data_IF_376259355841
#
_entry.id   IF_376259355841
#
_cell.length_a   1.000
_cell.length_b   1.000
_cell.length_c   1.000
_cell.angle_alpha   90.00
_cell.angle_beta   90.00
_cell.angle_gamma   90.00
#
_symmetry.space_group_name_H-M   'P 1'
#
loop_
_entity.id
_entity.type
_entity.pdbx_description
1 polymer ?
#
# COMPACT_ATOMS: atom_id res chain seq x y z
N UNK A 1 16.41 12.67 -5.83
CA UNK A 1 16.68 11.35 -5.64
C UNK A 1 15.55 10.94 -6.76
N UNK A 2 15.61 9.58 -7.26
CA UNK A 2 14.72 9.15 -8.09
C UNK A 2 12.94 8.34 -7.12
N UNK A 3 13.77 7.97 -6.25
CA UNK A 3 12.17 7.34 -5.31
C UNK A 3 11.39 8.55 -4.22
N UNK A 4 11.60 10.08 -5.08
CA UNK A 4 10.56 10.82 -4.51
C UNK A 4 10.46 11.96 -5.51
N UNK A 5 10.42 11.28 -6.88
CA UNK A 5 10.46 12.40 -7.66
C UNK A 5 9.09 11.75 -8.67
N UNK A 6 8.13 12.35 -9.01
CA UNK A 6 6.90 12.10 -9.47
C UNK A 6 7.05 12.01 -11.29
N UNK A 7 8.21 12.64 -11.67
CA UNK A 7 8.40 12.55 -12.98
C UNK A 7 8.54 11.23 -13.83
N UNK A 8 7.57 9.95 -12.75
CA UNK A 8 7.72 8.70 -12.65
C UNK A 8 6.67 8.37 -13.88
N UNK A 9 6.53 7.08 -14.03
CA UNK A 9 5.30 6.18 -14.82
C UNK A 9 3.87 6.41 -13.70
N UNK A 10 2.94 7.03 -14.92
CA UNK A 10 1.91 7.73 -14.54
C UNK A 10 1.97 8.70 -13.34
N UNK A 11 2.76 9.27 -13.34
CA UNK A 11 3.20 11.01 -12.62
C UNK A 11 3.27 10.05 -10.79
N UNK A 12 3.60 8.62 -11.18
CA UNK A 12 3.86 8.19 -9.29
C UNK A 12 5.32 8.21 -9.00
N UNK A 13 5.88 7.94 -7.56
CA UNK A 13 7.02 7.42 -7.34
C UNK A 13 7.04 5.96 -6.80
N UNK A 14 8.19 5.48 -6.86
CA UNK A 14 8.55 4.34 -5.92
C UNK A 14 7.93 4.90 -4.72
N UNK A 15 8.35 5.74 -3.92
CA UNK A 15 8.02 5.31 -2.34
C UNK A 15 6.34 5.25 -2.26
N UNK A 16 5.69 6.50 -2.98
CA UNK A 16 4.30 6.24 -3.15
C UNK A 16 3.93 5.08 -3.37
N UNK A 17 4.28 4.42 -4.51
CA UNK A 17 3.77 2.70 -4.76
C UNK A 17 4.43 1.71 -3.56
N UNK A 18 5.09 1.83 -2.87
CA UNK A 18 5.43 0.88 -1.60
C UNK A 18 4.10 1.33 -0.42
N UNK A 19 4.19 3.06 -0.39
CA UNK A 19 3.11 3.08 0.83
C UNK A 19 2.03 2.91 0.10
N UNK A 20 1.78 3.06 -0.74
CA UNK A 20 0.23 2.67 -1.41
C UNK A 20 -0.09 1.19 -1.59
N UNK A 21 0.90 0.18 -1.67
CA UNK A 21 0.41 -1.53 -1.59
C UNK A 21 0.65 -1.62 -0.30
N UNK A 22 1.22 -1.53 0.75
CA UNK A 22 1.56 -2.03 1.94
C UNK A 22 0.20 -1.31 2.81
N UNK A 23 -0.12 -0.34 3.00
CA UNK A 23 -1.05 0.70 3.39
C UNK A 23 -2.43 -0.44 3.00
N UNK A 24 -2.59 -0.78 1.91
CA UNK A 24 -4.03 -1.26 1.48
C UNK A 24 -3.73 -2.85 1.83
N UNK A 25 -2.28 -3.51 2.12
CA UNK A 25 -2.34 -4.79 2.75
C UNK A 25 -2.78 -5.07 4.02
N UNK A 26 -1.83 -3.57 4.92
CA UNK A 26 -1.95 -3.58 6.08
C UNK A 26 -3.79 -3.58 6.57
N UNK A 27 -4.21 -2.29 6.14
CA UNK A 27 -5.81 -2.46 6.34
C UNK A 27 -6.51 -3.69 6.12
N UNK A 28 -6.62 -4.71 5.02
CA UNK A 28 -6.96 -5.38 4.40
C UNK A 28 -6.47 -7.05 5.38
N UNK A 29 -5.56 -6.79 5.47
CA UNK A 29 -4.88 -8.34 6.66
C UNK A 29 -5.18 -8.25 8.17
N UNK A 30 -4.48 -6.82 8.58
CA UNK A 30 -5.04 -6.56 9.89
C UNK A 30 -6.54 -6.10 10.38
N UNK A 31 -6.56 -5.48 10.17
CA UNK A 31 -8.42 -4.66 10.20
C UNK A 31 -9.31 -5.60 9.93
N UNK A 32 -9.22 -5.66 8.77
CA UNK A 32 -10.39 -6.35 8.02
C UNK A 32 -10.36 -8.30 8.00
N UNK A 33 -9.81 -8.96 7.53
CA UNK A 33 -8.96 -10.09 7.91
C UNK A 33 -8.90 -11.14 9.55
N UNK A 34 -7.89 -10.16 9.34
CA UNK A 34 -7.48 -10.77 11.24
C UNK A 34 -8.33 -9.63 12.47
N UNK A 35 -8.96 -8.64 12.38
CA UNK A 35 -9.69 -8.13 13.64
C UNK A 35 -8.91 -7.36 14.52
N UNK A 36 -7.39 -7.24 14.04
CA UNK A 36 -6.70 -6.68 15.13
C UNK A 36 -6.15 -4.85 14.57
N UNK A 37 -5.17 -4.96 15.25
CA UNK A 37 -4.45 -3.60 14.92
C UNK A 37 -3.36 -3.57 13.76
N UNK A 38 -3.82 -2.83 12.99
CA UNK A 38 -2.78 -2.37 11.94
C UNK A 38 -1.44 -2.21 12.56
N UNK A 39 -0.28 -2.36 11.66
CA UNK A 39 0.92 -2.80 11.83
C UNK A 39 1.49 -1.27 12.35
N UNK A 40 0.93 -0.16 11.18
CA UNK A 40 1.09 0.71 10.94
C UNK A 40 1.01 2.10 12.35
N UNK A 41 0.23 1.18 13.24
CA UNK A 41 0.06 1.68 14.44
C UNK A 41 0.69 1.14 15.54
N UNK A 42 0.49 -0.52 15.58
CA UNK A 42 0.61 -1.05 16.89
C UNK A 42 2.59 -0.96 16.88
N UNK A 43 3.04 -0.32 15.86
CA UNK A 43 4.70 -0.65 16.11
C UNK A 43 4.96 1.40 15.44
N UNK A 44 4.49 1.96 15.48
CA UNK A 44 4.41 3.74 15.75
C UNK A 44 4.97 4.03 14.29
N UNK A 45 4.96 3.18 13.48
CA UNK A 45 5.52 3.35 11.77
C UNK A 45 4.76 4.74 11.32
N UNK A 46 4.41 5.12 11.82
CA UNK A 46 3.59 6.50 11.17
C UNK A 46 4.51 7.85 11.54
N UNK A 47 5.20 7.86 13.08
CA UNK A 47 6.25 8.30 13.17
C UNK A 47 7.57 7.95 12.87
N UNK A 48 7.93 6.64 12.29
CA UNK A 48 8.92 6.21 12.30
C UNK A 48 9.25 6.28 10.28
N UNK A 49 8.38 6.19 9.73
CA UNK A 49 8.35 6.60 8.46
C UNK A 49 8.41 8.30 7.88
N UNK A 50 7.83 9.26 9.06
CA UNK A 50 7.35 10.61 8.95
C UNK A 50 6.39 10.60 8.01
N UNK A 51 5.35 9.52 7.91
CA UNK A 51 4.02 9.43 6.78
C UNK A 51 3.32 10.74 7.35
N UNK A 52 2.86 11.93 6.25
CA UNK A 52 2.09 12.92 6.61
C UNK A 52 0.23 12.51 6.70
N UNK A 53 -0.24 11.03 5.90
CA UNK A 53 -1.11 10.57 6.03
C UNK A 53 -1.26 9.17 6.62
N UNK A 54 -2.19 8.29 7.24
CA UNK A 54 -2.50 7.57 6.99
C UNK A 54 -3.60 6.39 6.51
N UNK A 55 -3.64 7.33 5.34
CA UNK A 55 -5.26 6.82 4.14
C UNK A 55 -3.81 5.94 3.16
N UNK A 56 -4.00 5.08 2.37
CA UNK A 56 -3.63 4.24 0.82
C UNK A 56 -2.85 5.27 0.22
N UNK A 57 -3.43 6.88 0.38
CA UNK A 57 -2.70 7.31 -1.03
C UNK A 57 -3.41 7.71 -1.88
N UNK A 58 -4.88 6.79 -2.24
CA UNK A 58 -5.48 6.85 -3.22
C UNK A 58 -6.17 8.10 -3.78
N UNK A 59 -6.11 9.29 -2.92
CA UNK A 59 -6.64 10.73 -2.74
C UNK A 59 -5.57 11.31 -3.24
N UNK A 60 -4.39 11.25 -3.34
CA UNK A 60 -3.34 11.78 -4.07
C UNK A 60 -3.10 12.00 -5.19
N UNK A 61 -2.90 13.25 -6.15
CA UNK A 61 -2.25 13.07 -7.20
C UNK A 61 -0.90 13.80 -7.74
N UNK A 62 -0.43 13.74 -8.47
CA UNK A 62 1.45 14.25 -8.94
C UNK A 62 1.69 15.32 -8.22
N UNK A 63 1.36 16.00 -7.96
CA UNK A 63 2.56 17.03 -6.94
C UNK A 63 2.49 16.29 -5.84
N UNK A 64 1.12 16.31 -4.84
CA UNK A 64 1.11 15.96 -4.14
C UNK A 64 1.51 14.85 -3.77
N UNK A 65 1.86 13.35 -4.69
CA UNK A 65 2.86 12.38 -4.50
C UNK A 65 4.04 12.78 -4.08
N UNK A 66 4.39 13.65 -4.78
CA UNK A 66 5.63 14.00 -5.24
C UNK A 66 5.89 15.01 -3.52
N UNK A 67 5.28 15.62 -3.01
CA UNK A 67 5.36 16.03 -1.75
C UNK A 67 5.25 14.96 -0.57
N UNK A 68 4.30 14.12 -0.63
CA UNK A 68 4.60 12.74 0.08
C UNK A 68 5.62 12.40 0.25
N UNK A 69 5.74 11.71 -0.89
CA UNK A 69 7.29 11.06 -1.01
C UNK A 69 8.29 11.33 -0.83
N UNK A 70 8.18 13.08 -0.61
CA UNK A 70 9.48 13.96 0.01
C UNK A 70 9.77 13.71 1.39
N UNK A 71 8.61 13.29 2.28
CA UNK A 71 9.03 13.19 3.48
C UNK A 71 9.00 12.32 4.25
N UNK A 72 9.12 10.86 3.50
CA UNK A 72 9.04 9.55 3.98
C UNK A 72 10.35 9.50 4.19
N UNK A 73 10.82 8.94 5.30
CA UNK A 73 11.71 8.21 5.38
C UNK A 73 12.31 6.52 5.36
N UNK A 74 12.53 6.65 4.00
CA UNK A 74 12.69 5.34 2.92
C UNK A 74 13.30 4.21 3.88
N UNK A 75 14.13 4.03 4.45
CA UNK A 75 14.52 2.86 5.36
C UNK A 75 13.24 2.54 6.34
N UNK A 76 12.99 3.29 6.66
CA UNK A 76 11.56 2.96 7.71
C UNK A 76 10.38 2.47 6.78
N UNK A 77 10.21 2.69 6.11
CA UNK A 77 9.18 2.62 4.86
C UNK A 77 9.34 1.32 4.62
N UNK A 78 10.73 0.90 3.95
CA UNK A 78 10.95 -0.63 3.61
C UNK A 78 10.48 -1.67 4.64
N UNK A 79 11.40 -1.34 6.30
CA UNK A 79 11.07 -1.92 6.99
C UNK A 79 9.37 -2.26 7.60
N UNK A 80 8.21 -1.32 7.58
CA UNK A 80 6.95 -1.25 7.74
C UNK A 80 6.52 -2.08 6.35
N UNK A 81 6.32 -2.26 5.07
CA UNK A 81 6.47 -2.81 4.25
C UNK A 81 6.97 -4.51 4.31
N UNK A 82 8.41 -5.07 4.58
CA UNK A 82 8.29 -6.29 5.06
C UNK A 82 7.94 -6.65 6.23
N UNK A 83 7.91 -6.22 7.13
CA UNK A 83 6.70 -6.66 8.34
C UNK A 83 5.19 -6.56 8.15
N UNK A 84 4.68 -5.74 7.18
CA UNK A 84 3.32 -5.99 7.03
C UNK A 84 3.00 -7.37 5.53
N UNK A 85 4.64 -7.70 4.93
CA UNK A 85 4.43 -8.99 4.30
C UNK A 85 4.61 -9.66 5.01
N UNK A 86 5.41 -10.17 6.16
CA UNK A 86 5.58 -11.35 6.85
C UNK A 86 4.42 -11.64 7.46
N UNK A 87 3.53 -10.33 8.20
CA UNK A 87 2.64 -10.64 8.50
C UNK A 87 1.42 -11.18 8.07
N UNK A 88 1.45 -10.45 6.78
CA UNK A 88 -0.12 -10.88 5.69
C UNK A 88 0.53 -11.93 5.51
N UNK A 89 1.86 -13.03 5.11
CA UNK A 89 2.05 -14.33 5.17
C UNK A 89 1.46 -15.18 6.01
N UNK A 90 1.96 -14.42 7.60
CA UNK A 90 1.60 -15.48 8.40
C UNK A 90 -0.25 -15.73 8.68
N UNK A 91 -0.95 -14.62 8.66
CA UNK A 91 -2.25 -14.63 8.49
C UNK A 91 -2.62 -15.53 7.35
N UNK A 92 -2.62 -15.51 6.30
CA UNK A 92 -3.07 -16.34 4.74
C UNK A 92 -2.43 -17.89 5.32
N UNK A 93 -1.30 -18.18 6.10
CA UNK A 93 -0.71 -19.95 6.05
C UNK A 93 -2.00 -19.98 7.29
N UNK A 94 -2.53 -19.67 8.00
CA UNK A 94 -3.22 -19.87 9.10
C UNK A 94 -4.69 -20.38 8.53
N UNK A 95 -4.76 -19.57 7.30
CA UNK A 95 -6.60 -20.39 7.30
C UNK A 95 -6.50 -21.28 7.15
N UNK A 96 -7.79 -21.76 6.65
CA UNK A 96 -8.46 -23.03 6.36
C UNK A 96 -9.49 -22.57 5.36
N UNK A 97 -9.79 -23.99 4.46
CA UNK A 97 -10.49 -23.74 3.10
C UNK A 97 -11.29 -23.13 3.63
N UNK A 98 -12.52 -23.46 4.50
CA UNK A 98 -13.63 -22.92 5.41
C UNK A 98 -13.58 -21.21 5.26
N UNK A 99 -12.46 -20.87 5.70
CA UNK A 99 -12.04 -19.45 6.08
C UNK A 99 -12.45 -18.78 4.94
N UNK A 100 -11.94 -19.11 3.63
CA UNK A 100 -11.95 -18.13 2.16
C UNK A 100 -13.30 -17.90 1.61
N UNK A 101 -14.29 -18.68 2.31
CA UNK A 101 -15.85 -17.73 2.21
C UNK A 101 -16.06 -16.59 2.88
N UNK A 102 -15.62 -16.71 3.95
CA UNK A 102 -15.59 -15.93 4.85
C UNK A 102 -16.21 -14.41 3.86
N UNK A 103 -17.02 -13.47 4.32
CA UNK A 103 -17.37 -12.03 3.90
C UNK A 103 -17.37 -10.94 4.98
N UNK A 104 -16.93 -10.07 4.54
CA UNK A 104 -17.18 -8.54 5.48
C UNK A 104 -17.93 -7.63 5.30
N UNK A 105 -19.03 -7.65 4.99
CA UNK A 105 -20.32 -7.09 4.57
C UNK A 105 -20.61 -5.76 5.52
N UNK A 106 -20.98 -6.51 6.41
CA UNK A 106 -20.69 -5.38 8.13
C UNK A 106 -20.05 -4.65 8.56
N UNK A 107 -18.57 -4.69 8.01
CA UNK A 107 -17.74 -4.49 8.71
C UNK A 107 -17.03 -2.57 7.71
N UNK A 108 -18.46 -2.28 6.63
CA UNK A 108 -18.06 -1.20 5.94
C UNK A 108 -17.81 0.18 6.99
N UNK A 109 -19.19 0.42 7.81
CA UNK A 109 -18.75 1.29 8.80
C UNK A 109 -17.19 1.51 9.76
N UNK A 110 -17.45 0.54 10.11
CA UNK A 110 -16.03 0.17 11.06
C UNK A 110 -14.90 0.30 10.25
N UNK A 111 -14.37 0.25 8.78
CA UNK A 111 -13.52 0.82 8.32
C UNK A 111 -13.79 2.28 7.55
N UNK A 112 -14.47 3.15 7.52
CA UNK A 112 -14.89 4.22 7.34
C UNK A 112 -14.50 5.22 8.31
N UNK A 113 -15.21 4.79 9.60
CA UNK A 113 -14.85 5.28 11.10
C UNK A 113 -13.46 5.12 11.30
N UNK A 114 -12.21 4.46 10.94
CA UNK A 114 -10.75 3.98 10.99
C UNK A 114 -10.35 5.28 10.23
N UNK A 115 -10.81 6.31 9.57
CA UNK A 115 -10.60 7.24 8.60
C UNK A 115 -9.11 6.35 8.01
N UNK A 116 -8.46 5.12 7.58
CA UNK A 116 -7.55 4.86 7.05
C UNK A 116 -7.86 4.69 5.58
N UNK A 117 -9.20 5.08 5.02
CA UNK A 117 -9.52 5.12 3.45
C UNK A 117 -9.53 6.54 3.59
N UNK A 118 -9.66 7.63 2.91
CA UNK A 118 -10.57 9.03 2.37
C UNK A 118 -11.82 9.19 1.71
N UNK A 119 -12.15 9.70 2.49
CA UNK A 119 -14.18 9.97 2.08
C UNK A 119 -14.23 9.87 0.67
N UNK A 120 -13.41 10.17 -0.32
CA UNK A 120 -13.53 10.36 -1.69
C UNK A 120 -13.06 9.09 -2.27
N UNK A 121 -12.54 8.24 -1.13
CA UNK A 121 -11.86 7.24 -2.04
C UNK A 121 -13.20 5.65 -1.46
N UNK A 122 -14.21 6.03 -0.72
CA UNK A 122 -14.93 5.36 -0.12
C UNK A 122 -15.27 3.86 -0.82
N UNK A 123 -15.29 4.19 -2.41
CA UNK A 123 -15.22 3.03 -3.33
C UNK A 123 -14.43 1.68 -2.91
N UNK A 124 -13.19 2.17 -2.21
CA UNK A 124 -12.27 0.87 -1.85
C UNK A 124 -12.46 0.33 -0.97
N UNK A 125 -13.42 0.62 0.39
CA UNK A 125 -14.47 0.09 1.22
C UNK A 125 -15.46 -1.10 0.56
N UNK A 126 -16.18 -0.65 -0.12
CA UNK A 126 -16.98 -1.13 -0.78
C UNK A 126 -16.41 -2.15 -1.40
N UNK A 127 -15.56 -1.67 -2.68
CA UNK A 127 -14.65 -3.30 -3.35
C UNK A 127 -14.22 -4.23 -2.09
N UNK A 128 -13.67 -3.77 -1.02
CA UNK A 128 -13.41 -4.98 -0.07
C UNK A 128 -14.26 -5.80 0.40
N UNK A 129 -14.84 -4.86 1.24
CA UNK A 129 -16.17 -5.44 1.85
C UNK A 129 -17.55 -6.49 1.02
N UNK A 130 -17.26 -6.69 -0.51
CA UNK A 130 -17.65 -7.27 -1.25
C UNK A 130 -17.32 -8.69 -1.36
N UNK A 131 -15.97 -8.63 -0.98
CA UNK A 131 -15.45 -9.70 -1.50
C UNK A 131 -15.44 -10.78 -0.37
N UNK A 132 -15.03 -11.83 -0.92
CA UNK A 132 -14.83 -12.97 0.49
C UNK A 132 -13.10 -12.72 0.48
N UNK A 133 -13.17 -13.30 1.58
CA UNK A 133 -11.43 -14.06 1.62
C UNK A 133 -10.52 -14.55 0.77
N UNK A 134 -10.91 -15.67 -0.04
CA UNK A 134 -10.44 -15.45 -1.41
C UNK A 134 -10.23 -14.44 -2.53
N UNK A 135 -11.07 -13.99 -2.17
CA UNK A 135 -10.87 -12.37 -3.66
C UNK A 135 -10.46 -11.30 -2.89
N UNK A 136 -10.08 -11.03 -1.53
CA UNK A 136 -9.49 -10.68 -0.77
C UNK A 136 -7.44 -10.89 -1.18
N UNK A 137 -7.38 -12.35 -1.18
CA UNK A 137 -5.92 -12.37 -1.29
C UNK A 137 -5.56 -12.48 -3.28
N UNK A 138 -6.83 -12.60 -3.82
CA UNK A 138 -6.24 -12.28 -5.26
C UNK A 138 -6.29 -10.99 -5.49
N UNK A 139 -7.09 -10.05 -5.31
CA UNK A 139 -6.97 -9.06 -5.03
C UNK A 139 -7.30 -7.79 -3.70
N UNK A 140 -6.39 -7.73 -2.72
CA UNK A 140 -5.14 -6.48 -3.02
C UNK A 140 -3.97 -7.42 -3.18
N UNK A 141 -3.71 -8.15 -2.75
CA UNK A 141 -2.55 -8.99 -2.23
C UNK A 141 -1.74 -9.72 -3.35
N UNK A 142 -2.38 -9.80 -4.63
CA UNK A 142 -1.91 -9.78 -5.56
C UNK A 142 -1.64 -9.63 -6.84
N UNK A 143 -2.86 -9.36 -7.10
CA UNK A 143 -2.93 -8.68 -9.06
C UNK A 143 -2.50 -7.18 -8.62
N UNK A 144 -2.85 -6.22 -7.66
CA UNK A 144 -2.76 -5.13 -7.33
C UNK A 144 -1.64 -5.13 -6.82
N UNK A 145 -0.37 -5.92 -6.56
CA UNK A 145 0.88 -5.71 -6.34
C UNK A 145 2.03 -5.83 -7.57
N UNK A 146 1.53 -6.65 -8.83
CA UNK A 146 1.69 -6.77 -9.70
C UNK A 146 2.03 -5.83 -10.96
N UNK A 147 0.66 -4.88 -10.63
CA UNK A 147 0.65 -3.55 -11.38
C UNK A 147 0.92 -2.36 -10.99
N UNK A 148 1.79 -2.64 -9.65
CA UNK A 148 2.56 -1.37 -8.74
C UNK A 148 4.11 -1.73 -9.41
N UNK A 149 4.21 -3.32 -9.17
CA UNK A 149 5.86 -3.54 -9.18
C UNK A 149 6.59 -3.59 -11.12
N UNK A 150 5.04 -3.24 -12.05
CA UNK A 150 5.52 -3.41 -12.97
C UNK A 150 5.65 -1.88 -13.31
N UNK A 151 4.94 -0.70 -12.63
CA UNK A 151 5.30 0.70 -12.51
C UNK A 151 6.69 1.09 -11.84
N UNK A 152 6.93 0.41 -10.68
CA UNK A 152 8.16 0.49 -10.29
C UNK A 152 9.34 0.15 -11.16
N UNK A 153 9.21 -0.84 -11.45
CA UNK A 153 9.88 -1.38 -12.57
C UNK A 153 10.48 -0.43 -13.66
N UNK A 154 9.40 0.04 -14.55
CA UNK A 154 9.43 1.46 -15.28
C UNK A 154 10.21 2.36 -15.00
N UNK A 155 9.90 3.00 -13.90
CA UNK A 155 10.31 4.26 -13.34
C UNK A 155 12.01 4.03 -13.31
N UNK A 156 12.38 2.84 -12.67
CA UNK A 156 13.63 2.43 -12.31
C UNK A 156 14.70 2.40 -13.53
N UNK A 157 13.82 1.51 -14.57
CA UNK A 157 14.57 1.58 -15.79
C UNK A 157 14.98 2.81 -16.95
N UNK A 158 13.81 4.08 -16.33
CA UNK A 158 13.95 5.09 -17.32
C UNK A 158 15.12 5.74 -16.45
N UNK A 159 15.38 5.83 -15.06
CA UNK A 159 16.07 6.15 -14.39
C UNK A 159 17.66 5.38 -14.51
N UNK A 160 18.15 4.44 -14.62
CA UNK A 160 19.22 4.09 -15.13
C UNK A 160 19.16 4.20 -16.47
N UNK A 161 18.77 4.33 -17.59
CA UNK A 161 19.18 5.01 -18.80
C UNK A 161 19.34 6.53 -18.46
N UNK A 162 18.96 7.39 -17.75
CA UNK A 162 19.14 8.71 -17.51
C UNK A 162 20.76 9.20 -16.94
N UNK A 163 21.23 8.05 -16.15
CA UNK A 163 22.23 7.94 -15.48
C UNK A 163 23.68 7.68 -16.23
N UNK A 164 22.98 6.27 -17.01
CA UNK A 164 24.14 5.96 -17.78
C UNK A 164 24.16 7.18 -19.01
N UNK A 165 23.25 7.59 -19.32
CA UNK A 165 23.52 9.14 -20.52
C UNK A 165 24.37 10.33 -19.99
N UNK A 166 24.36 10.40 -18.97
CA UNK A 166 25.23 11.67 -18.21
C UNK A 166 26.93 11.09 -17.83
N UNK A 167 27.20 9.87 -18.23
CA UNK A 167 28.22 9.08 -17.58
C UNK A 167 28.75 9.16 -18.79
N UNK A 168 28.27 9.18 -20.02
CA UNK A 168 28.92 8.94 -21.34
C UNK A 168 29.14 10.31 -21.73
N UNK A 169 28.93 11.45 -21.40
CA UNK A 169 29.13 13.10 -21.68
C UNK A 169 30.55 13.29 -20.98
#
# INVERSE_FOLDING_TARGET
MPFKNADGYHSKTIAYSIWHIFRIEDIVAHELIEENNQILFSKDYIKRINAPIITTGNELNGDEISEFSSTLNLKELYNYAKEVMESTNNIIRKLEYKDLKKKYTEYKEKLINSKCVDLSEVWLVDYWCSKNIKGLIQMPFSRHWIMHIEAINRIKSKLLTKVLKVNTI
#
